data_IF_436968305915
#
_entry.id   IF_436968305915
#
_cell.length_a   1.000
_cell.length_b   1.000
_cell.length_c   1.000
_cell.angle_alpha   90.00
_cell.angle_beta   90.00
_cell.angle_gamma   90.00
#
_symmetry.space_group_name_H-M   'P 1'
#
loop_
_entity.id
_entity.type
_entity.pdbx_description
1 polymer ?
#
# COMPACT_ATOMS: atom_id res chain seq x y z
N UNK A 1 -9.84 6.45 -3.49
CA UNK A 1 -9.09 6.13 -5.15
C UNK A 1 -8.23 4.36 -4.87
N UNK A 2 -8.54 3.63 -5.73
CA UNK A 2 -7.57 2.35 -5.95
C UNK A 2 -7.64 1.89 -7.02
N UNK A 3 -6.51 1.19 -7.45
CA UNK A 3 -5.68 0.78 -8.97
C UNK A 3 -7.08 -0.76 -9.17
N UNK A 4 -7.41 -0.87 -10.68
CA UNK A 4 -7.25 -1.95 -10.61
C UNK A 4 -5.89 -2.65 -10.88
N UNK A 5 -5.72 -3.81 -10.50
CA UNK A 5 -4.23 -4.46 -10.00
C UNK A 5 -5.02 -6.13 -11.13
N UNK A 6 -5.94 -6.31 -11.35
CA UNK A 6 -6.24 -7.68 -12.12
C UNK A 6 -6.04 -7.46 -13.73
N UNK A 7 -6.00 -5.98 -14.43
CA UNK A 7 -6.24 -6.08 -15.39
C UNK A 7 -4.63 -5.48 -15.82
N UNK A 8 -3.72 -5.79 -17.01
CA UNK A 8 -2.54 -5.19 -17.08
C UNK A 8 -2.56 -4.33 -18.10
N UNK A 9 -3.29 -3.28 -17.98
CA UNK A 9 -3.52 -1.62 -18.43
C UNK A 9 -2.62 -0.95 -18.34
N UNK A 10 -2.02 -0.53 -19.11
CA UNK A 10 -1.10 0.56 -18.96
C UNK A 10 -0.89 1.82 -19.01
N UNK A 11 -2.59 2.20 -19.37
CA UNK A 11 -3.12 3.64 -19.55
C UNK A 11 -4.02 3.85 -18.19
N UNK A 12 -4.71 2.50 -17.48
CA UNK A 12 -5.21 2.77 -16.62
C UNK A 12 -4.27 2.87 -15.31
N UNK A 13 -3.12 2.18 -15.15
CA UNK A 13 -2.01 2.23 -14.61
C UNK A 13 -1.37 4.06 -14.79
N UNK A 14 -1.08 4.60 -15.35
CA UNK A 14 -0.68 5.37 -15.76
C UNK A 14 -1.48 6.84 -15.36
N UNK A 15 -2.98 6.72 -15.46
CA UNK A 15 -3.78 7.17 -14.90
C UNK A 15 -3.74 7.48 -13.55
N UNK A 16 -4.07 6.47 -12.82
CA UNK A 16 -4.31 6.05 -11.55
C UNK A 16 -2.84 6.36 -10.72
N UNK A 17 -1.75 6.45 -11.19
CA UNK A 17 -0.57 6.53 -10.72
C UNK A 17 -0.11 8.63 -10.85
N UNK A 18 -0.79 9.11 -12.36
CA UNK A 18 -0.55 11.00 -12.34
C UNK A 18 -2.14 10.98 -11.28
N UNK A 19 -2.80 10.64 -10.70
CA UNK A 19 -4.12 10.58 -9.42
C UNK A 19 -3.46 11.12 -8.43
N UNK A 20 -2.84 9.58 -8.29
CA UNK A 20 -2.45 9.52 -6.69
C UNK A 20 -1.09 10.58 -6.55
N UNK A 21 -0.25 10.35 -7.52
CA UNK A 21 0.67 11.71 -7.52
C UNK A 21 0.52 12.90 -7.34
N UNK A 22 -0.54 13.33 -7.57
CA UNK A 22 -0.93 14.68 -7.10
C UNK A 22 -1.37 14.77 -6.11
N UNK A 23 -2.05 13.61 -5.15
CA UNK A 23 -2.52 13.74 -4.09
C UNK A 23 -1.78 13.66 -3.23
N UNK A 24 -0.50 13.32 -3.12
CA UNK A 24 0.67 12.71 -2.72
C UNK A 24 1.69 14.46 -2.62
N UNK A 25 1.14 15.71 -2.89
CA UNK A 25 1.22 16.64 -2.84
C UNK A 25 1.22 17.42 -1.90
N UNK A 26 -0.53 17.39 -1.15
CA UNK A 26 -1.20 17.50 -0.08
C UNK A 26 -0.57 17.63 0.94
N UNK A 27 -0.04 18.28 2.21
CA UNK A 27 0.57 17.59 3.57
C UNK A 27 -0.37 16.76 4.51
N UNK A 28 -1.85 17.32 4.40
CA UNK A 28 -2.65 16.58 5.03
C UNK A 28 -3.32 15.33 4.64
N UNK A 29 -3.03 14.80 3.48
CA UNK A 29 -3.64 13.20 2.84
C UNK A 29 -2.59 12.03 2.75
N UNK A 30 -2.53 11.19 3.55
CA UNK A 30 -1.38 10.08 3.67
C UNK A 30 -2.58 8.83 3.25
N UNK A 31 -1.72 7.94 2.76
CA UNK A 31 -1.88 6.89 2.23
C UNK A 31 -1.92 5.26 2.70
N UNK A 32 -3.35 4.65 2.70
CA UNK A 32 -3.06 3.34 3.23
C UNK A 32 -2.64 2.61 2.24
N UNK A 33 -1.51 1.53 3.12
CA UNK A 33 -1.07 0.82 2.75
C UNK A 33 -1.49 -0.50 2.57
N UNK A 34 -2.62 -0.81 2.36
CA UNK A 34 -3.59 -2.26 2.45
C UNK A 34 -4.42 -2.36 1.26
N UNK A 35 -5.43 -2.96 1.44
CA UNK A 35 -6.73 -3.36 0.80
C UNK A 35 -5.80 -3.77 -1.05
N UNK A 36 -4.89 -3.96 -1.09
CA UNK A 36 -4.35 -4.25 -2.47
C UNK A 36 -4.33 -5.45 -3.02
N UNK A 37 -4.32 -6.77 -2.43
CA UNK A 37 -4.88 -7.70 -2.98
C UNK A 37 -6.40 -8.21 -3.13
N UNK A 38 -7.09 -7.22 -2.56
CA UNK A 38 -8.69 -7.49 -2.92
C UNK A 38 -8.70 -6.84 -4.76
N UNK A 39 -8.15 -5.41 -4.94
CA UNK A 39 -7.78 -5.23 -6.15
C UNK A 39 -7.28 -6.04 -7.44
N UNK A 40 -6.53 -7.20 -6.85
CA UNK A 40 -5.95 -7.85 -8.01
C UNK A 40 -6.59 -9.18 -8.30
N UNK A 41 -6.22 -9.85 -9.28
CA UNK A 41 -7.03 -11.20 -9.82
C UNK A 41 -6.98 -12.32 -8.38
N UNK A 42 -7.63 -13.26 -8.85
CA UNK A 42 -7.56 -14.81 -7.87
C UNK A 42 -6.13 -14.72 -7.86
N UNK A 43 -5.82 -15.47 -9.00
CA UNK A 43 -4.28 -15.55 -8.97
C UNK A 43 -3.20 -14.83 -8.78
N UNK A 44 -3.11 -13.81 -8.45
CA UNK A 44 -2.66 -12.81 -8.14
C UNK A 44 -0.88 -13.54 -7.64
N UNK A 45 0.18 -12.61 -8.07
CA UNK A 45 1.47 -12.52 -7.28
C UNK A 45 1.79 -11.56 -6.81
N UNK A 46 2.20 -11.54 -5.69
CA UNK A 46 3.41 -10.46 -5.42
C UNK A 46 3.75 -9.68 -6.00
N UNK A 47 4.58 -10.13 -7.22
CA UNK A 47 5.23 -9.76 -8.23
C UNK A 47 4.03 -8.44 -9.09
N UNK A 48 2.75 -9.03 -8.95
CA UNK A 48 1.46 -7.94 -9.83
C UNK A 48 1.29 -6.63 -8.84
N UNK A 49 1.69 -6.99 -7.51
CA UNK A 49 1.53 -5.64 -6.18
C UNK A 49 2.38 -4.85 -6.07
N UNK A 50 3.79 -5.01 -7.06
CA UNK A 50 5.06 -4.29 -6.77
C UNK A 50 5.03 -3.03 -7.55
N UNK A 51 4.61 -3.04 -8.98
CA UNK A 51 4.39 -1.65 -9.37
C UNK A 51 3.73 -0.64 -8.60
N UNK A 52 3.04 -1.05 -8.06
CA UNK A 52 1.20 -0.24 -7.44
C UNK A 52 2.29 0.11 -6.18
N UNK A 53 3.03 -1.00 -5.21
CA UNK A 53 3.51 -0.32 -4.15
C UNK A 53 4.44 0.85 -4.63
N UNK A 54 5.53 0.56 -5.85
CA UNK A 54 6.58 1.45 -5.79
C UNK A 54 5.96 2.67 -6.09
N UNK A 55 5.60 2.85 -6.78
CA UNK A 55 3.98 4.01 -6.83
C UNK A 55 4.13 5.02 -5.73
N UNK A 56 3.49 4.31 -4.46
CA UNK A 56 3.02 4.99 -3.57
C UNK A 56 4.20 5.41 -2.41
N UNK A 57 5.34 3.92 -2.81
CA UNK A 57 6.51 4.49 -1.88
C UNK A 57 7.07 5.64 -2.47
N UNK A 58 7.24 5.85 -3.94
CA UNK A 58 7.61 7.04 -4.00
C UNK A 58 6.91 8.66 -4.18
N UNK A 59 5.91 8.37 -4.14
CA UNK A 59 4.99 9.77 -3.88
C UNK A 59 5.07 10.61 -2.39
N UNK A 60 4.91 8.91 -1.47
CA UNK A 60 4.42 9.47 -0.52
C UNK A 60 5.70 9.83 0.50
N UNK A 61 6.16 8.38 0.03
CA UNK A 61 7.23 8.11 1.04
C UNK A 61 6.86 7.16 2.67
N UNK A 62 7.79 6.96 3.10
CA UNK A 62 7.32 6.30 4.49
C UNK A 62 7.09 7.13 5.36
N UNK A 63 7.19 8.17 5.06
CA UNK A 63 6.29 8.85 6.16
C UNK A 63 5.32 9.21 5.92
N UNK A 64 4.39 8.47 4.80
CA UNK A 64 2.65 9.13 4.69
C UNK A 64 2.43 7.81 4.12
N UNK A 65 3.01 6.53 4.02
CA UNK A 65 2.37 5.34 3.98
C UNK A 65 1.82 4.88 5.48
N UNK A 66 0.57 3.93 5.75
CA UNK A 66 -0.03 3.19 6.62
C UNK A 66 -0.53 1.97 6.16
N UNK A 67 0.68 0.93 6.81
CA UNK A 67 -0.02 -0.59 6.74
C UNK A 67 -1.22 -0.80 7.43
N UNK A 68 -2.38 -1.24 6.66
CA UNK A 68 -3.75 -2.19 7.40
C UNK A 68 -3.51 -3.24 6.75
N UNK A 69 -4.37 -3.87 7.39
CA UNK A 69 -4.59 -5.82 7.28
C UNK A 69 -5.84 -5.80 6.13
N UNK A 70 -6.53 -4.70 6.41
CA UNK A 70 -8.19 -4.84 5.48
C UNK A 70 -8.55 -6.29 5.70
N UNK A 71 -8.52 -6.68 6.86
CA UNK A 71 -9.13 -7.81 7.00
C UNK A 71 -10.64 -7.21 8.25
N UNK A 72 -11.67 -7.96 7.85
CA UNK A 72 -12.05 -9.33 7.19
C UNK A 72 -11.81 -9.31 5.22
N UNK A 73 -11.64 -8.17 4.96
CA UNK A 73 -11.73 -7.75 3.20
C UNK A 73 -10.62 -8.85 2.66
N UNK A 74 -9.65 -9.27 3.48
CA UNK A 74 -8.29 -9.29 2.83
C UNK A 74 -8.64 -11.20 2.21
N UNK A 75 -9.46 -11.77 3.11
CA UNK A 75 -9.78 -12.63 2.75
C UNK A 75 -10.31 -13.41 1.74
N UNK A 76 -10.81 -12.23 0.76
CA UNK A 76 -11.44 -12.77 -0.38
C UNK A 76 -9.79 -12.78 -1.43
N UNK A 77 -8.95 -12.93 -0.98
CA UNK A 77 -7.57 -13.49 -2.19
C UNK A 77 -6.83 -14.05 -1.49
N UNK A 78 -6.65 -13.98 -0.17
CA UNK A 78 -5.56 -14.42 0.71
C UNK A 78 -5.85 -14.45 2.42
N UNK A 79 -4.93 -14.88 3.42
CA UNK A 79 -5.89 -14.45 4.38
C UNK A 79 -4.39 -13.33 5.31
N UNK A 80 -4.67 -12.80 6.60
CA UNK A 80 -3.81 -12.10 7.06
C UNK A 80 -2.62 -12.39 6.95
N UNK A 81 -1.76 -13.60 7.14
CA UNK A 81 -0.61 -14.13 7.10
C UNK A 81 -0.04 -13.71 5.74
N UNK A 82 -0.56 -13.92 4.88
CA UNK A 82 -0.36 -13.88 3.09
C UNK A 82 0.13 -12.37 3.28
N UNK A 83 -1.10 -11.78 3.89
CA UNK A 83 -1.03 -10.38 3.18
C UNK A 83 0.26 -9.55 4.11
N UNK A 84 0.39 -10.19 5.31
CA UNK A 84 1.70 -9.43 6.13
C UNK A 84 2.38 -9.96 5.56
N UNK A 85 2.60 -10.70 5.01
CA UNK A 85 4.33 -11.60 4.50
C UNK A 85 4.19 -11.09 3.29
N UNK A 86 3.45 -10.65 2.27
CA UNK A 86 3.50 -10.26 1.01
C UNK A 86 4.25 -8.74 1.58
N UNK A 87 3.62 -7.88 2.29
CA UNK A 87 3.70 -6.36 2.84
C UNK A 87 5.07 -6.47 3.07
N UNK A 88 5.68 -7.51 4.23
CA UNK A 88 6.94 -8.13 4.36
C UNK A 88 7.87 -7.83 3.27
N UNK A 89 7.92 -7.93 2.37
CA UNK A 89 8.69 -9.01 1.09
C UNK A 89 8.95 -7.94 0.52
N UNK A 90 7.91 -7.00 -0.02
CA UNK A 90 7.67 -5.37 -0.55
C UNK A 90 8.79 -4.88 -0.02
N UNK A 91 8.41 -4.77 1.21
CA UNK A 91 9.26 -3.73 2.28
C UNK A 91 10.76 -4.20 2.51
N UNK A 92 11.40 -5.21 2.32
CA UNK A 92 12.22 -5.93 2.91
C UNK A 92 13.62 -4.98 2.67
N UNK A 93 13.81 -4.07 1.77
CA UNK A 93 15.13 -2.93 1.39
C UNK A 93 14.89 -1.98 1.88
N UNK A 94 13.86 -1.67 3.19
CA UNK A 94 13.40 -0.19 3.38
C UNK A 94 14.31 -0.76 4.95
N UNK A 95 14.95 0.52 5.64
CA UNK A 95 15.71 0.45 6.72
C UNK A 95 14.97 0.31 7.78
N UNK A 96 15.49 0.24 9.37
CA UNK A 96 14.23 -0.35 10.41
C UNK A 96 13.29 0.62 10.22
N UNK A 97 14.00 2.01 10.46
CA UNK A 97 13.46 3.47 10.84
C UNK A 97 12.11 3.62 9.58
N UNK A 98 12.28 3.25 8.13
CA UNK A 98 11.50 3.75 7.21
C UNK A 98 10.04 2.10 7.32
N UNK A 99 10.08 0.77 7.90
CA UNK A 99 9.19 0.06 8.10
C UNK A 99 8.75 0.66 9.59
N UNK A 100 8.86 0.77 10.50
CA UNK A 100 8.71 0.88 11.79
C UNK A 100 7.65 2.17 11.02
N UNK A 101 7.83 3.11 10.60
CA UNK A 101 7.02 4.25 9.92
C UNK A 101 5.87 3.89 9.60
N UNK A 102 6.00 3.13 8.21
CA UNK A 102 5.02 2.47 7.64
C UNK A 102 3.93 1.59 8.51
N UNK A 103 4.31 0.99 9.35
CA UNK A 103 4.10 -0.31 10.07
C UNK A 103 3.06 0.21 11.45
N UNK A 104 3.54 1.25 11.91
CA UNK A 104 3.00 1.32 13.72
C UNK A 104 2.97 3.12 13.68
N UNK A 105 4.25 4.18 12.80
CA UNK A 105 4.58 4.95 13.60
C UNK A 105 3.31 6.55 12.70
N UNK A 106 3.20 6.44 11.55
CA UNK A 106 2.43 7.22 10.99
C UNK A 106 0.97 6.91 11.39
N UNK A 107 0.15 5.67 11.53
CA UNK A 107 -0.96 5.48 11.88
C UNK A 107 -1.05 5.78 13.60
N UNK A 108 0.13 5.99 13.86
CA UNK A 108 -0.22 6.70 15.84
C UNK A 108 -0.40 8.17 15.65
N UNK A 109 0.45 8.89 14.80
CA UNK A 109 0.84 10.21 14.51
C UNK A 109 -0.70 10.78 14.43
N UNK A 110 -0.84 10.25 12.75
CA UNK A 110 -2.28 10.59 11.93
C UNK A 110 -3.40 10.27 13.04
N UNK A 111 -3.96 9.00 13.27
CA UNK A 111 -4.60 8.84 14.04
C UNK A 111 -4.96 9.80 15.90
N UNK A 112 -3.55 10.60 15.85
CA UNK A 112 -3.38 10.69 17.61
C UNK A 112 -3.95 9.73 18.50
N UNK A 113 -3.33 8.18 18.58
CA UNK A 113 -3.11 7.62 19.20
C UNK A 113 -2.48 7.30 20.51
N UNK A 114 -3.30 7.25 21.55
CA UNK A 114 -2.32 7.26 22.77
C UNK A 114 -2.26 5.89 23.10
N UNK A 115 -1.10 5.58 23.07
CA UNK A 115 0.24 4.18 23.31
C UNK A 115 1.12 3.97 24.27
#
# INVERSE_FOLDING_TARGET
>A
MKPKICKNNKEEFNDWKNKISKLSKLDNVYCKFSGMVTEACENWTEEDLRPYYEVVLNTFTDKKLMWGSDWPVCKLRTDYKGWLNSSKNLTKDLSLSEKENIFSQNVIKFYNLKV
#
